data_IF_081516988198
#
_entry.id   IF_081516988198
#
_cell.length_a   1.000
_cell.length_b   1.000
_cell.length_c   1.000
_cell.angle_alpha   90.00
_cell.angle_beta   90.00
_cell.angle_gamma   90.00
#
_symmetry.space_group_name_H-M   'P 1'
#
loop_
_entity.id
_entity.type
_entity.pdbx_description
1 polymer ?
#
# COMPACT_ATOMS: atom_id res chain seq x y z
N UNK A 1 33.70 11.70 6.85
CA UNK A 1 32.82 11.09 6.79
C UNK A 1 31.71 10.94 7.53
N UNK A 2 31.04 11.59 7.19
CA UNK A 2 30.07 11.50 7.53
C UNK A 2 28.88 10.69 6.72
N UNK A 3 28.94 10.55 5.57
CA UNK A 3 28.10 9.22 4.33
C UNK A 3 27.85 7.83 6.04
N UNK A 4 28.61 7.83 6.78
CA UNK A 4 28.75 6.47 7.54
C UNK A 4 27.38 6.87 8.62
N UNK A 5 26.70 8.13 9.03
CA UNK A 5 25.71 8.74 9.72
C UNK A 5 24.81 8.93 8.44
N UNK A 6 24.76 8.79 7.59
CA UNK A 6 23.73 8.55 6.39
C UNK A 6 23.33 6.71 5.93
N UNK A 7 24.00 6.07 6.21
CA UNK A 7 23.80 4.85 6.13
C UNK A 7 23.02 4.25 7.94
N UNK A 8 22.81 5.02 8.92
CA UNK A 8 22.12 4.63 9.37
C UNK A 8 20.31 4.86 9.41
N UNK A 9 20.35 6.08 8.29
CA UNK A 9 18.75 6.02 7.77
C UNK A 9 18.98 6.22 6.62
N UNK A 10 18.92 4.91 5.96
CA UNK A 10 18.89 4.90 4.48
C UNK A 10 18.01 5.75 3.74
N UNK A 11 18.26 6.68 2.71
CA UNK A 11 17.31 7.38 2.31
C UNK A 11 16.55 6.77 1.21
N UNK A 12 15.30 6.58 1.42
CA UNK A 12 14.41 5.89 0.16
C UNK A 12 14.61 6.24 -1.15
N UNK A 13 14.33 5.67 -2.14
CA UNK A 13 14.38 6.31 -3.72
C UNK A 13 12.96 5.42 -4.19
N UNK A 14 12.09 6.62 -4.87
CA UNK A 14 11.34 6.24 -5.24
C UNK A 14 11.19 5.90 -6.37
N UNK A 15 11.13 4.52 -6.72
CA UNK A 15 11.66 4.00 -8.37
C UNK A 15 10.43 4.70 -9.48
N UNK A 16 9.21 4.16 -9.41
CA UNK A 16 8.43 4.94 -10.39
C UNK A 16 7.11 5.88 -9.84
N UNK A 17 6.63 6.29 -10.61
CA UNK A 17 5.44 7.40 -10.33
C UNK A 17 4.57 5.85 -9.57
N UNK A 18 3.79 7.15 -8.67
CA UNK A 18 3.15 5.84 -7.87
C UNK A 18 1.83 5.28 -8.37
N UNK A 19 1.04 4.34 -8.21
CA UNK A 19 0.21 3.33 -8.42
C UNK A 19 -1.07 4.20 -8.24
N UNK A 20 -2.48 4.24 -8.15
CA UNK A 20 -3.44 4.67 -7.80
C UNK A 20 -4.24 3.54 -7.76
N UNK A 21 -4.94 3.22 -7.12
CA UNK A 21 -6.13 2.14 -6.86
C UNK A 21 -8.01 2.77 -6.27
N UNK A 22 -8.30 2.38 -7.54
CA UNK A 22 -10.24 2.74 -7.12
C UNK A 22 -10.92 1.51 -5.93
N UNK A 23 -10.99 1.85 -4.90
CA UNK A 23 -11.38 0.57 -3.80
C UNK A 23 -12.86 0.86 -3.62
N UNK A 24 -13.63 0.11 -4.82
CA UNK A 24 -15.16 0.34 -4.56
C UNK A 24 -15.83 -1.12 -3.99
N UNK A 25 -16.59 -1.46 -4.84
CA UNK A 25 -17.72 -2.66 -3.61
C UNK A 25 -17.31 -3.66 -4.07
N UNK A 26 -16.09 -4.22 -5.19
CA UNK A 26 -15.72 -5.33 -5.05
C UNK A 26 -14.35 -5.21 -5.02
N UNK A 27 -13.58 -6.42 -4.58
CA UNK A 27 -12.29 -6.13 -4.48
C UNK A 27 -11.53 -6.78 -5.31
N UNK A 28 -10.22 -5.37 -5.18
CA UNK A 28 -9.37 -5.04 -5.73
C UNK A 28 -7.92 -5.41 -5.26
N UNK A 29 -6.98 -5.57 -6.77
CA UNK A 29 -5.74 -5.57 -5.96
C UNK A 29 -4.61 -4.24 -7.01
N UNK A 30 -3.29 -4.07 -6.40
CA UNK A 30 -2.49 -3.17 -7.21
C UNK A 30 -1.98 -4.26 -8.63
N UNK A 31 -1.87 -3.79 -9.74
CA UNK A 31 -1.28 -4.53 -10.75
C UNK A 31 0.30 -5.18 -10.42
N UNK A 32 0.39 -6.16 -10.31
CA UNK A 32 1.70 -7.03 -10.17
C UNK A 32 3.08 -6.41 -11.02
N UNK A 33 3.18 -5.19 -10.97
CA UNK A 33 4.15 -4.79 -11.96
C UNK A 33 5.55 -3.77 -11.17
N UNK A 34 5.38 -4.05 -9.96
CA UNK A 34 6.49 -3.16 -8.94
C UNK A 34 7.59 -3.71 -9.14
N UNK A 35 8.50 -3.16 -9.03
CA UNK A 35 10.10 -3.20 -9.90
C UNK A 35 10.74 -3.94 -8.96
N UNK A 36 11.67 -4.88 -9.50
CA UNK A 36 12.52 -6.04 -8.59
C UNK A 36 13.09 -5.42 -7.64
N UNK A 37 13.25 -4.35 -7.84
CA UNK A 37 14.39 -3.23 -6.38
C UNK A 37 13.44 -3.06 -5.44
N UNK A 38 12.11 -2.35 -5.84
CA UNK A 38 11.41 -2.45 -4.72
C UNK A 38 11.77 -3.42 -3.63
N UNK A 39 11.62 -2.76 -2.36
CA UNK A 39 11.58 -3.27 -0.98
C UNK A 39 10.79 -2.90 -0.20
N UNK A 40 10.44 -1.79 0.26
CA UNK A 40 9.18 -1.34 0.47
C UNK A 40 8.18 -0.09 -0.29
N UNK A 41 7.05 -0.23 -0.01
CA UNK A 41 6.09 0.62 -0.44
C UNK A 41 5.45 1.20 0.75
N UNK A 42 5.08 2.63 0.27
CA UNK A 42 4.72 3.63 1.37
C UNK A 42 3.30 3.87 0.59
N UNK A 43 2.16 3.51 1.31
CA UNK A 43 0.37 3.29 1.13
C UNK A 43 -0.11 4.90 2.00
N UNK A 44 -1.30 5.38 1.27
CA UNK A 44 -2.03 6.08 1.83
C UNK A 44 -3.23 6.14 1.41
N UNK A 45 -4.22 6.19 1.68
CA UNK A 45 -6.03 5.94 2.08
C UNK A 45 -6.84 7.09 1.98
N UNK A 46 -7.22 7.77 1.22
CA UNK A 46 -7.83 8.80 0.82
C UNK A 46 -9.56 8.37 0.74
N UNK A 47 -10.37 9.62 0.44
CA UNK A 47 -11.79 9.27 0.89
C UNK A 47 -12.43 9.00 1.41
N UNK A 48 -12.12 7.46 1.66
CA UNK A 48 -13.09 6.76 2.34
C UNK A 48 -12.08 5.52 3.25
N UNK A 49 -12.81 5.04 4.16
CA UNK A 49 -11.91 4.13 5.09
C UNK A 49 -12.21 2.98 3.89
N UNK A 50 -10.84 1.59 3.79
CA UNK A 50 -10.67 0.72 3.33
C UNK A 50 -10.41 -0.83 4.65
N UNK A 51 -11.29 -2.12 3.99
CA UNK A 51 -10.80 -3.30 4.43
C UNK A 51 -9.35 -3.68 3.12
N UNK A 52 -8.80 -4.60 4.20
CA UNK A 52 -7.32 -5.30 3.44
C UNK A 52 -7.26 -6.27 4.19
N UNK A 53 -6.66 -7.31 2.92
CA UNK A 53 -6.16 -8.61 3.12
C UNK A 53 -4.93 -8.48 2.57
N UNK A 54 -3.91 -9.16 3.65
CA UNK A 54 -2.57 -9.65 3.04
C UNK A 54 -2.50 -10.93 2.89
N UNK A 55 -3.50 -11.94 2.71
CA UNK A 55 -3.05 -13.08 2.64
C UNK A 55 -3.67 -13.64 1.19
N UNK A 56 -4.56 -12.66 0.47
CA UNK A 56 -4.81 -12.97 -0.98
C UNK A 56 -6.22 -13.50 -0.73
N UNK A 57 -6.65 -13.51 0.51
CA UNK A 57 -8.21 -13.80 0.50
C UNK A 57 -8.90 -11.97 0.53
N UNK A 58 -10.55 -12.64 0.56
CA UNK A 58 -11.15 -11.43 0.15
C UNK A 58 -11.41 -10.96 1.22
N UNK A 59 -11.30 -9.36 1.34
CA UNK A 59 -11.72 -9.07 2.62
C UNK A 59 -13.20 -8.54 3.13
N UNK A 60 -13.43 -8.39 4.32
CA UNK A 60 -14.96 -8.40 4.23
C UNK A 60 -14.35 -7.66 5.97
N UNK A 61 -15.79 -7.06 6.49
CA UNK A 61 -16.35 -6.62 7.84
C UNK A 61 -15.53 -7.70 8.78
N UNK A 62 -15.44 -8.95 8.48
CA UNK A 62 -14.80 -9.89 9.66
C UNK A 62 -13.56 -10.57 8.84
N UNK A 63 -13.04 -9.75 8.14
CA UNK A 63 -11.76 -10.73 7.55
C UNK A 63 -10.61 -9.55 7.01
N UNK A 64 -10.05 -9.35 7.79
CA UNK A 64 -9.01 -8.38 7.46
C UNK A 64 -8.70 -6.73 8.38
N UNK A 65 -8.17 -5.81 8.08
CA UNK A 65 -8.15 -4.86 8.69
C UNK A 65 -8.71 -3.76 7.81
N UNK A 66 -8.76 -2.51 9.01
CA UNK A 66 -9.44 -1.37 8.46
C UNK A 66 -8.49 -0.16 8.69
N UNK A 67 -8.34 0.58 7.74
CA UNK A 67 -7.58 1.61 7.31
C UNK A 67 -8.52 2.69 7.51
N UNK A 68 -7.91 3.56 8.11
CA UNK A 68 -8.75 4.52 8.15
C UNK A 68 -9.06 5.30 6.48
N UNK A 69 -9.55 6.57 6.43
CA UNK A 69 -9.43 7.53 5.59
C UNK A 69 -7.97 8.56 6.37
N UNK A 70 -7.19 8.88 5.56
CA UNK A 70 -5.89 9.47 5.43
C UNK A 70 -4.79 8.60 6.06
N UNK A 71 -5.54 7.24 6.25
CA UNK A 71 -3.94 6.47 6.58
C UNK A 71 -2.94 6.24 6.13
N UNK A 72 -1.73 6.31 6.56
CA UNK A 72 -0.64 6.36 5.89
C UNK A 72 0.54 5.37 6.57
N UNK A 73 1.20 4.67 5.94
CA UNK A 73 2.31 3.48 6.19
C UNK A 73 2.64 2.63 5.20
N UNK A 74 4.03 2.23 6.05
CA UNK A 74 4.92 1.42 5.34
C UNK A 74 4.80 -0.05 5.61
N UNK A 75 4.71 -0.79 3.69
CA UNK A 75 4.68 -2.08 4.48
C UNK A 75 6.05 -2.84 3.24
N UNK A 76 5.96 -3.82 3.23
CA UNK A 76 7.37 -4.96 2.34
C UNK A 76 6.49 -4.74 1.41
N UNK A 77 7.28 -4.94 -0.01
CA UNK A 77 6.63 -4.95 -1.19
C UNK A 77 5.82 -6.60 -1.32
N UNK A 78 6.35 -7.40 -0.53
CA UNK A 78 5.26 -8.95 -1.17
C UNK A 78 4.10 -8.62 -0.25
N UNK A 79 3.79 -8.17 0.85
CA UNK A 79 2.44 -7.71 1.66
C UNK A 79 1.76 -7.07 0.47
N UNK A 80 1.82 -6.22 -0.64
CA UNK A 80 1.03 -5.37 -0.91
C UNK A 80 0.95 -6.06 -2.17
N UNK A 81 1.53 -6.29 -3.05
CA UNK A 81 1.83 -7.64 -4.04
C UNK A 81 0.45 -8.56 -3.62
N UNK A 82 0.58 -9.11 -2.36
CA UNK A 82 -0.78 -10.38 -1.88
C UNK A 82 -2.08 -9.33 -1.46
N UNK A 83 -2.16 -8.26 -1.25
CA UNK A 83 -3.09 -7.22 -0.82
C UNK A 83 -4.23 -7.42 -1.62
N UNK A 84 -5.12 -7.28 -1.23
CA UNK A 84 -6.79 -6.90 -1.48
C UNK A 84 -7.34 -6.18 -0.86
N UNK A 85 -7.99 -5.33 -1.30
CA UNK A 85 -8.61 -4.07 -1.10
C UNK A 85 -10.15 -3.98 -1.38
N UNK A 86 -11.21 -3.50 -0.42
CA UNK A 86 -12.50 -3.51 -0.36
C UNK A 86 -12.99 -2.13 0.21
N UNK A 87 -13.71 -1.44 -0.03
CA UNK A 87 -14.24 -0.29 0.46
C UNK A 87 -15.06 -0.84 2.04
N UNK A 88 -15.24 -0.11 3.04
CA UNK A 88 -15.61 -0.47 3.98
C UNK A 88 -16.92 0.23 4.39
N UNK A 89 -17.22 1.50 3.50
CA UNK A 89 -18.71 2.27 3.36
C UNK A 89 -19.17 1.98 1.91
N UNK A 90 -20.16 2.78 1.55
CA UNK A 90 -21.11 2.91 0.77
C UNK A 90 -20.09 4.10 -0.30
N UNK A 91 -18.85 4.30 0.31
CA UNK A 91 -18.24 5.43 -0.92
C UNK A 91 -16.99 4.93 -0.66
N UNK A 92 -16.35 5.13 -2.66
CA UNK A 92 -15.37 4.51 -2.75
C UNK A 92 -13.96 5.50 -2.55
N UNK A 93 -13.11 4.62 -2.30
CA UNK A 93 -11.62 4.92 -1.80
C UNK A 93 -10.69 4.61 -2.68
N UNK A 94 -9.88 6.14 -2.13
CA UNK A 94 -8.25 5.64 -3.56
C UNK A 94 -7.09 5.31 -2.85
N UNK A 95 -6.47 4.54 -2.59
CA UNK A 95 -5.79 3.83 -2.49
C UNK A 95 -4.07 4.07 -3.23
N UNK A 96 -2.88 4.66 -2.85
CA UNK A 96 -2.28 5.24 -3.60
C UNK A 96 -1.00 4.45 -2.78
N UNK A 97 -0.27 4.14 -3.62
CA UNK A 97 1.02 3.30 -3.51
C UNK A 97 2.38 3.43 -3.87
N UNK A 98 3.40 3.87 -3.67
CA UNK A 98 4.63 4.44 -3.93
C UNK A 98 5.83 3.41 -3.70
N UNK A 99 6.59 3.19 -4.54
CA UNK A 99 7.41 2.19 -4.89
C UNK A 99 9.21 2.33 -4.18
N UNK A 100 9.58 2.18 -3.40
CA UNK A 100 11.11 3.09 -2.84
C UNK A 100 12.24 1.48 -2.55
N UNK A 101 13.65 1.78 -2.81
CA UNK A 101 14.30 0.97 -2.58
C UNK A 101 15.49 1.99 -1.52
N UNK A 102 16.19 0.72 -1.03
CA UNK A 102 17.38 1.39 0.03
C UNK A 102 18.48 2.06 -0.64
#
# INVERSE_FOLDING_TARGET
>A
MNSFVVNLYPKPNQLATSQNLTVAGTSVQFANTFSALTNAIFITVQTAPVWVTFDGSTPSSTNGHLLPTNYNGWFSKDSIIAAKWLRSTGTSAFVTASEFTN
#
